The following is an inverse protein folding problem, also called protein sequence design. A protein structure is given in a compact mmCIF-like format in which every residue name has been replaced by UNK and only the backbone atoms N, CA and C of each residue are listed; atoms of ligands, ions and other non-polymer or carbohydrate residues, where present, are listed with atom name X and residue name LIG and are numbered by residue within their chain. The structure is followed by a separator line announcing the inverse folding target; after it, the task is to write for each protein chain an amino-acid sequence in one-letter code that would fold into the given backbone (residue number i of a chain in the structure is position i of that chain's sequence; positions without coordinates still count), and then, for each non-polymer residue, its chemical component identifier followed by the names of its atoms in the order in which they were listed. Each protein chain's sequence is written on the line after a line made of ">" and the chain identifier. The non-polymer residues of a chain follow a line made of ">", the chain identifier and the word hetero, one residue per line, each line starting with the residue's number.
data_IF_877913375677
#
_entry.id   IF_877913375677
#
_cell.length_a   1.000
_cell.length_b   1.000
_cell.length_c   1.000
_cell.angle_alpha   90.00
_cell.angle_beta   90.00
_cell.angle_gamma   90.00
#
_symmetry.space_group_name_H-M   'P 1'
#
loop_
_entity.id
_entity.type
_entity.pdbx_description
1 polymer ?
#
# COMPACT_ATOMS: atom_id res chain seq x y z
N UNK A 1 10.23 17.89 17.72
CA UNK A 1 9.86 19.02 16.61
C UNK A 1 8.27 18.36 16.17
N UNK A 2 7.38 19.27 16.66
CA UNK A 2 6.24 18.77 16.20
C UNK A 2 6.28 20.23 14.76
N UNK A 3 6.17 18.95 13.66
CA UNK A 3 5.98 20.07 12.29
C UNK A 3 4.60 19.59 11.64
N UNK A 4 3.54 20.77 11.69
CA UNK A 4 2.75 20.79 10.73
C UNK A 4 2.52 21.22 9.93
N UNK A 5 2.54 20.05 8.94
CA UNK A 5 2.34 20.49 7.14
C UNK A 5 3.92 21.00 6.46
N UNK A 6 4.36 20.00 6.01
CA UNK A 6 5.82 20.27 4.89
C UNK A 6 5.42 19.48 4.01
N UNK A 7 4.75 19.67 2.93
CA UNK A 7 4.40 19.02 1.70
C UNK A 7 4.82 17.60 1.18
N UNK A 8 6.08 16.98 1.71
CA UNK A 8 6.56 16.21 0.83
C UNK A 8 7.52 15.33 1.63
N UNK A 9 7.74 15.89 2.34
CA UNK A 9 8.77 15.21 3.78
C UNK A 9 8.61 13.83 4.72
N UNK A 10 7.66 13.11 4.85
CA UNK A 10 7.20 12.29 5.36
C UNK A 10 5.75 11.73 5.71
N UNK A 11 4.88 11.25 5.20
CA UNK A 11 3.78 10.66 5.48
C UNK A 11 3.31 9.17 6.02
N UNK A 12 4.13 8.93 7.09
CA UNK A 12 4.06 7.93 8.36
C UNK A 12 2.67 8.10 9.32
N UNK A 13 2.47 9.34 8.99
CA UNK A 13 1.36 9.77 10.29
C UNK A 13 -0.34 9.25 9.16
N UNK A 14 -0.21 9.23 7.86
CA UNK A 14 -1.26 8.68 7.46
C UNK A 14 -1.10 7.29 7.50
N UNK A 15 -0.31 6.73 7.01
CA UNK A 15 0.09 5.17 6.49
C UNK A 15 0.22 4.65 8.26
N UNK A 16 0.40 5.32 9.23
CA UNK A 16 -0.23 4.93 10.63
C UNK A 16 -1.59 4.89 10.92
N UNK A 17 -2.31 5.90 10.47
CA UNK A 17 -3.78 6.09 10.58
C UNK A 17 -4.62 4.95 9.58
N UNK A 18 -4.20 4.59 8.57
CA UNK A 18 -4.55 3.70 7.50
C UNK A 18 -4.38 2.56 7.97
N UNK A 19 -3.24 2.24 9.03
CA UNK A 19 -3.07 0.63 9.36
C UNK A 19 -4.31 0.72 10.41
N UNK A 20 -4.25 1.94 11.46
CA UNK A 20 -4.94 1.71 12.87
C UNK A 20 -6.46 1.84 12.32
N UNK A 21 -6.82 2.33 11.27
CA UNK A 21 -8.11 1.96 10.69
C UNK A 21 -8.38 0.47 10.14
N UNK A 22 -7.46 -0.38 9.60
CA UNK A 22 -7.34 -1.34 8.98
C UNK A 22 -7.34 -2.25 10.13
N UNK A 23 -6.73 -1.98 11.36
CA UNK A 23 -6.55 -2.70 12.22
C UNK A 23 -7.75 -2.86 13.37
N UNK A 24 -8.81 -1.97 13.41
CA UNK A 24 -9.82 -1.53 14.34
C UNK A 24 -11.09 -2.01 13.30
N UNK A 25 -11.10 -2.13 12.19
CA UNK A 25 -12.20 -2.43 10.87
C UNK A 25 -11.89 -4.16 10.88
N UNK A 26 -10.69 -4.70 10.79
CA UNK A 26 -10.52 -5.79 10.23
C UNK A 26 -9.50 -7.01 11.40
N UNK A 27 -9.88 -6.09 12.69
CA UNK A 27 -9.44 -7.17 14.16
C UNK A 27 -7.56 -7.32 14.01
N UNK A 28 -7.18 -7.40 12.52
CA UNK A 28 -5.85 -7.98 12.29
C UNK A 28 -5.64 -7.11 11.22
N UNK A 29 -3.68 -6.93 11.20
CA UNK A 29 -3.15 -6.27 9.69
C UNK A 29 -2.10 -7.36 9.12
N UNK A 30 -2.57 -8.97 9.23
CA UNK A 30 -2.05 -10.15 8.88
C UNK A 30 -3.38 -11.39 8.23
N UNK A 31 -2.60 -11.98 6.94
CA UNK A 31 -3.94 -12.84 6.53
C UNK A 31 -4.93 -11.92 6.36
N UNK A 32 -4.94 -10.81 5.57
CA UNK A 32 -6.03 -9.90 4.76
C UNK A 32 -5.68 -9.58 3.46
N UNK A 33 -6.81 -9.56 2.83
CA UNK A 33 -6.86 -9.58 1.31
C UNK A 33 -7.04 -7.60 0.90
N UNK A 34 -5.80 -6.99 0.23
CA UNK A 34 -6.23 -5.41 0.02
C UNK A 34 -5.81 -5.28 -1.38
N UNK A 35 -7.16 -4.43 -1.62
CA UNK A 35 -7.14 -3.67 -2.88
C UNK A 35 -7.10 -2.43 -3.01
N UNK A 36 -6.07 -2.01 -4.29
CA UNK A 36 -5.62 -0.91 -4.30
C UNK A 36 -5.61 -0.18 -5.53
N UNK A 37 -6.66 0.79 -5.48
CA UNK A 37 -7.37 0.90 -6.62
C UNK A 37 -6.94 2.49 -7.06
N UNK A 38 -6.87 3.13 -8.05
CA UNK A 38 -6.43 4.34 -8.76
C UNK A 38 -5.21 4.65 -9.43
N UNK A 39 -4.87 5.80 -9.09
CA UNK A 39 -3.32 5.90 -9.30
C UNK A 39 -2.26 5.75 -8.25
N UNK A 40 -1.76 4.17 -9.01
CA UNK A 40 -0.87 4.03 -8.26
C UNK A 40 0.20 4.16 -8.32
N UNK A 41 0.77 4.87 -9.63
CA UNK A 41 1.85 5.23 -9.91
C UNK A 41 2.69 6.35 -9.51
N UNK A 42 1.72 7.35 -8.92
CA UNK A 42 2.35 8.65 -8.10
C UNK A 42 1.27 8.49 -6.90
N UNK A 43 0.82 7.87 -6.77
CA UNK A 43 -0.16 7.88 -5.46
C UNK A 43 0.97 7.68 -4.04
N UNK A 44 1.57 8.61 -3.56
CA UNK A 44 3.04 7.79 -2.57
C UNK A 44 1.91 7.18 -1.22
N UNK A 45 0.74 7.70 -0.84
CA UNK A 45 0.21 6.63 0.33
C UNK A 45 -0.09 5.83 0.05
N UNK A 46 -0.35 5.22 -1.12
CA UNK A 46 -0.15 3.58 -1.64
C UNK A 46 1.09 2.99 -2.05
N UNK A 47 2.28 3.75 -1.84
CA UNK A 47 3.36 2.77 -2.14
C UNK A 47 3.93 2.44 -0.56
N UNK A 48 3.59 3.92 0.36
CA UNK A 48 3.94 3.61 1.91
C UNK A 48 3.08 2.45 2.56
N UNK A 49 1.42 2.65 2.53
CA UNK A 49 0.86 1.51 2.96
C UNK A 49 1.32 -0.08 2.33
N UNK A 50 1.46 -0.12 1.45
CA UNK A 50 2.12 -1.42 0.76
C UNK A 50 3.30 -2.00 1.33
N UNK A 51 3.98 -0.85 1.46
CA UNK A 51 5.63 -1.00 2.17
C UNK A 51 5.11 -1.46 3.71
N UNK A 52 4.43 -1.03 4.21
CA UNK A 52 3.99 -1.15 5.97
C UNK A 52 3.17 -2.29 5.64
N UNK A 53 2.07 -2.53 4.99
CA UNK A 53 1.52 -4.29 4.88
C UNK A 53 2.28 -5.46 4.56
N UNK A 54 3.05 -4.81 3.83
CA UNK A 54 4.36 -6.30 3.23
C UNK A 54 4.81 -6.38 4.46
N UNK A 55 4.96 -6.04 6.10
CA UNK A 55 5.81 -6.48 7.12
C UNK A 55 5.14 -7.42 7.78
N UNK A 56 3.68 -7.78 7.43
CA UNK A 56 3.09 -8.46 8.37
C UNK A 56 2.36 -9.67 7.28
N UNK A 57 2.77 -10.39 7.85
CA UNK A 57 2.52 -12.65 7.38
C UNK A 57 0.89 -12.56 6.48
N UNK A 58 1.26 -12.84 5.47
CA UNK A 58 0.21 -13.51 4.79
C UNK A 58 -0.49 -12.89 3.65
N UNK A 59 -0.60 -11.41 4.06
CA UNK A 59 -1.48 -10.79 3.09
C UNK A 59 -1.08 -10.42 1.42
N UNK A 60 -2.18 -10.45 0.98
CA UNK A 60 -2.29 -10.36 -0.79
C UNK A 60 -3.41 -9.11 -1.01
N UNK A 61 -2.22 -8.72 -2.12
CA UNK A 61 -2.07 -7.17 -2.47
C UNK A 61 -3.24 -7.61 -4.06
N UNK A 62 -4.04 -6.44 -4.23
CA UNK A 62 -4.64 -6.59 -5.81
C UNK A 62 -4.50 -5.00 -5.95
N UNK A 63 -3.60 -5.07 -7.33
CA UNK A 63 -3.89 -3.57 -8.06
C UNK A 63 -4.59 -3.42 -8.89
N UNK A 64 -4.83 -2.60 -8.84
CA UNK A 64 -6.70 -2.07 -10.09
C UNK A 64 -6.21 -0.61 -10.57
N UNK A 65 -5.45 -0.20 -11.44
CA UNK A 65 -5.22 0.52 -12.12
C UNK A 65 -5.42 0.29 -13.89
N UNK A 66 -5.44 1.96 -14.15
CA UNK A 66 -4.93 2.02 -16.22
C UNK A 66 -3.83 1.53 -16.23
N UNK A 67 -3.39 1.19 -16.96
CA UNK A 67 -1.44 0.87 -17.52
C UNK A 67 -1.14 2.20 -17.05
N UNK A 68 -1.23 3.02 -17.46
CA UNK A 68 -0.38 4.36 -17.47
C UNK A 68 0.07 4.55 -16.14
N UNK A 69 -1.17 4.05 -15.08
CA UNK A 69 -0.93 4.25 -13.54
C UNK A 69 -0.67 3.32 -12.65
N UNK A 70 -0.11 2.30 -13.27
CA UNK A 70 0.25 1.26 -12.49
C UNK A 70 1.13 1.30 -11.50
N UNK A 71 1.28 0.30 -10.73
CA UNK A 71 2.32 0.16 -9.62
C UNK A 71 3.20 0.02 -10.41
N UNK A 72 4.45 0.98 -9.34
CA UNK A 72 5.60 0.86 -9.76
C UNK A 72 6.05 -0.42 -9.71
N UNK A 73 7.81 -0.65 -10.60
CA UNK A 73 8.19 -2.07 -10.62
C UNK A 73 9.25 -2.42 -9.18
N UNK A 74 9.40 -1.15 -8.36
CA UNK A 74 10.10 -1.30 -7.71
C UNK A 74 9.52 -1.80 -6.26
N UNK A 75 7.96 -1.76 -6.23
CA UNK A 75 7.30 -1.87 -4.78
C UNK A 75 6.95 -3.35 -5.06
N UNK A 76 6.68 -3.97 -6.63
CA UNK A 76 6.28 -5.08 -7.32
C UNK A 76 7.23 -6.29 -6.76
N UNK A 77 8.65 -6.13 -7.42
CA UNK A 77 9.98 -6.35 -6.83
C UNK A 77 10.40 -6.81 -5.42
N UNK A 78 9.79 -5.95 -4.09
CA UNK A 78 9.70 -5.54 -2.96
C UNK A 78 8.92 -6.48 -2.92
N UNK A 79 8.04 -7.01 -3.14
CA UNK A 79 6.86 -7.85 -2.83
C UNK A 79 6.90 -9.80 -2.98
N UNK A 80 7.64 -9.02 -4.54
CA UNK A 80 9.02 -10.45 -4.61
C UNK A 80 9.62 -11.36 -3.87
N UNK A 81 10.40 -10.43 -3.78
CA UNK A 81 11.45 -10.54 -2.59
C UNK A 81 11.14 -10.57 -1.47
N UNK A 82 9.94 -10.51 -1.02
CA UNK A 82 9.37 -11.22 0.51
C UNK A 82 8.53 -12.14 0.17
N UNK A 83 8.21 -12.64 -1.30
CA UNK A 83 7.10 -13.66 -1.85
C UNK A 83 5.73 -13.75 -0.96
N UNK A 84 5.70 -12.20 -1.07
CA UNK A 84 3.90 -11.75 -0.93
C UNK A 84 3.44 -12.10 -2.34
N UNK A 85 2.33 -12.47 -2.14
CA UNK A 85 1.42 -12.45 -3.87
C UNK A 85 0.93 -11.22 -3.77
N UNK A 86 0.88 -11.12 -5.12
CA UNK A 86 -0.14 -9.57 -5.55
C UNK A 86 -0.84 -10.69 -7.36
N UNK A 87 -1.40 -9.16 -7.60
CA UNK A 87 -2.58 -9.40 -8.78
C UNK A 87 -2.88 -8.04 -9.35
N UNK A 88 -2.42 -7.90 -10.45
CA UNK A 88 -3.08 -6.95 -11.35
C UNK A 88 -3.98 -7.38 -12.24
N UNK A 89 -4.97 -5.43 -12.05
CA UNK A 89 -6.32 -5.94 -12.96
C UNK A 89 -6.04 -4.50 -13.17
N UNK A 90 -6.85 -4.76 -14.80
CA UNK A 90 -7.27 -3.29 -15.57
C UNK A 90 -8.49 -2.95 -14.70
N UNK A 91 -8.64 -1.34 -15.09
CA UNK A 91 -10.17 -0.87 -15.00
C UNK A 91 -10.41 -0.23 -16.30
N UNK A 92 -11.24 -0.90 -16.93
CA UNK A 92 -11.83 -0.63 -17.83
C UNK A 92 -12.68 0.54 -17.83
#
# INVERSE_FOLDING_TARGET
>A
MLNAGDGANQHPTQTLLDLFTIQETQGRLSNINIAMVGDLKYGRTVHSLTQALAKFEGNRFYFIAPDALAMPGYILKMLEEKGIPYSLHQQH
#
